data_IF_667448054767
#
_entry.id   IF_667448054767
#
_cell.length_a   1.000
_cell.length_b   1.000
_cell.length_c   1.000
_cell.angle_alpha   90.00
_cell.angle_beta   90.00
_cell.angle_gamma   90.00
#
_symmetry.space_group_name_H-M   'P 1'
#
loop_
_entity.id
_entity.type
_entity.pdbx_description
1 polymer ?
#
# COMPACT_ATOMS: atom_id res chain seq x y z
N UNK A 1 2.21 28.34 -7.47
CA UNK A 1 1.35 27.26 -7.97
C UNK A 1 1.77 26.72 -6.83
N UNK A 2 0.11 26.48 -5.75
CA UNK A 2 -0.41 25.76 -4.79
C UNK A 2 -0.21 24.33 -4.91
N UNK A 3 0.73 23.83 -4.44
CA UNK A 3 0.80 22.15 -4.46
C UNK A 3 -0.28 21.39 -3.87
N UNK A 4 -1.35 20.32 -5.50
CA UNK A 4 -2.11 20.01 -5.64
C UNK A 4 -1.33 18.97 -4.46
N UNK A 5 -1.97 18.67 -3.30
CA UNK A 5 -2.36 17.46 -2.54
C UNK A 5 -3.24 16.60 -2.66
N UNK A 6 -3.12 15.68 -3.77
CA UNK A 6 -4.55 14.75 -4.30
C UNK A 6 -4.54 13.97 -2.91
N UNK A 7 -6.10 13.71 -1.92
CA UNK A 7 -6.23 12.73 -1.48
C UNK A 7 -6.90 11.53 -2.51
N UNK A 8 -6.36 9.93 -2.00
CA UNK A 8 -7.01 9.62 -3.04
C UNK A 8 -7.90 8.04 -1.96
N UNK A 9 -9.70 8.43 -2.23
CA UNK A 9 -10.07 6.93 -1.49
C UNK A 9 -9.94 5.59 -2.00
N UNK A 10 -10.63 4.55 -1.53
CA UNK A 10 -10.46 3.18 -2.08
C UNK A 10 -10.88 2.94 -3.86
N UNK A 11 -12.09 4.03 -4.25
CA UNK A 11 -12.36 3.75 -5.16
C UNK A 11 -11.35 4.33 -6.63
N UNK A 12 -10.86 5.43 -6.23
CA UNK A 12 -9.84 5.87 -7.10
C UNK A 12 -8.67 4.61 -7.10
N UNK A 13 -8.14 4.56 -5.83
CA UNK A 13 -7.20 3.42 -5.63
C UNK A 13 -7.30 1.94 -6.11
N UNK A 14 -8.62 1.63 -6.79
CA UNK A 14 -9.33 0.34 -7.45
C UNK A 14 -9.27 0.89 -9.11
N UNK A 15 -8.89 2.25 -9.15
CA UNK A 15 -8.85 2.30 -10.77
C UNK A 15 -7.55 2.17 -11.08
N UNK A 16 -6.50 2.58 -9.87
CA UNK A 16 -5.12 2.90 -10.47
C UNK A 16 -4.18 1.13 -9.82
N UNK A 17 -4.40 0.10 -8.89
CA UNK A 17 -4.11 -1.03 -8.67
C UNK A 17 -4.80 -2.01 -9.30
N UNK A 18 -4.18 -3.25 -9.84
CA UNK A 18 -5.50 -4.19 -10.47
C UNK A 18 -5.60 -4.82 -9.26
N UNK A 19 -4.38 -5.02 -8.14
CA UNK A 19 -5.24 -6.29 -6.51
C UNK A 19 -6.32 -5.53 -6.04
N UNK A 20 -6.67 -6.91 -5.99
CA UNK A 20 -8.26 -7.02 -5.12
C UNK A 20 -8.03 -7.98 -4.07
N UNK A 21 -8.81 -8.30 -3.04
CA UNK A 21 -9.22 -8.97 -2.49
C UNK A 21 -8.24 -10.33 -2.46
N UNK A 22 -7.62 -10.79 -1.68
CA UNK A 22 -6.80 -10.73 -0.23
C UNK A 22 -6.42 -9.90 -0.34
N UNK A 23 -5.20 -9.16 -1.52
CA UNK A 23 -4.10 -8.57 -1.60
C UNK A 23 -4.11 -7.04 -2.29
N UNK A 24 -5.51 -6.57 -1.56
CA UNK A 24 -5.30 -4.85 -2.14
C UNK A 24 -4.89 -4.81 -0.36
N UNK A 25 -3.62 -3.70 -0.73
CA UNK A 25 -3.09 -3.48 1.00
C UNK A 25 -3.10 -1.90 1.32
N UNK A 26 -3.85 -1.22 0.49
CA UNK A 26 -3.47 0.05 0.75
C UNK A 26 -5.03 0.58 0.36
N UNK A 27 -5.93 1.29 2.19
CA UNK A 27 -6.61 1.71 2.19
C UNK A 27 -7.13 3.09 1.73
N UNK A 28 -6.19 4.39 1.96
CA UNK A 28 -6.10 5.18 1.31
C UNK A 28 -4.65 6.05 1.34
N UNK A 29 -4.84 7.72 0.55
CA UNK A 29 -3.64 8.48 0.10
C UNK A 29 -4.02 9.50 0.80
N UNK A 30 -3.34 9.68 2.17
CA UNK A 30 -3.96 11.12 2.67
C UNK A 30 -2.89 12.28 1.60
N UNK A 31 -1.65 12.47 1.20
CA UNK A 31 -1.29 13.17 0.17
C UNK A 31 0.05 12.52 -1.19
N UNK A 32 -0.64 12.92 -2.10
CA UNK A 32 0.77 12.75 -2.81
C UNK A 32 1.15 14.11 -3.92
N UNK A 33 2.43 14.22 -3.64
CA UNK A 33 2.79 15.09 -4.80
C UNK A 33 3.98 14.74 -5.62
N UNK A 34 3.20 14.33 -6.90
CA UNK A 34 3.59 13.67 -8.53
C UNK A 34 5.29 14.22 -8.78
N UNK A 35 6.30 13.02 -8.42
CA UNK A 35 7.80 12.74 -8.80
C UNK A 35 8.22 13.15 -7.41
N UNK A 36 7.47 13.64 -6.34
CA UNK A 36 8.26 13.87 -5.09
C UNK A 36 8.56 13.10 -3.62
N UNK A 37 6.78 12.63 -3.49
CA UNK A 37 6.45 11.97 -2.24
C UNK A 37 4.77 11.11 -2.36
N UNK A 38 4.70 10.49 -1.64
CA UNK A 38 3.26 9.89 -1.24
C UNK A 38 3.47 9.43 0.23
N UNK A 39 2.47 9.47 1.06
CA UNK A 39 2.11 9.11 1.82
C UNK A 39 0.58 8.66 2.17
N UNK A 40 0.77 7.39 2.42
CA UNK A 40 -0.88 6.22 2.55
C UNK A 40 -0.72 5.79 3.79
N UNK A 41 -2.01 5.08 4.07
CA UNK A 41 -2.21 4.21 5.68
C UNK A 41 -2.30 2.48 5.00
N UNK A 42 -2.60 1.74 5.57
CA UNK A 42 -3.29 0.35 5.95
C UNK A 42 -3.74 0.07 7.21
N UNK A 43 -5.33 0.04 7.48
CA UNK A 43 -5.78 -0.03 8.72
C UNK A 43 -5.61 -1.00 8.86
N UNK A 44 -4.90 -1.75 9.91
CA UNK A 44 -4.86 -3.47 10.56
C UNK A 44 -5.86 -3.61 11.39
N UNK A 45 -7.00 -4.95 10.74
CA UNK A 45 -7.75 -5.55 12.17
C UNK A 45 -7.68 -6.95 11.75
N UNK A 46 -8.41 -7.17 12.86
CA UNK A 46 -8.37 -8.64 13.26
C UNK A 46 -9.29 -9.84 12.44
N UNK A 47 -10.03 -9.13 11.52
CA UNK A 47 -11.00 -9.38 10.58
C UNK A 47 -10.34 -9.75 9.60
N UNK A 48 -9.16 -9.49 9.54
CA UNK A 48 -8.17 -9.91 7.98
C UNK A 48 -7.90 -11.59 7.85
N UNK A 49 -7.38 -12.26 6.87
CA UNK A 49 -7.65 -13.60 6.30
C UNK A 49 -6.15 -14.21 6.64
N UNK A 50 -5.39 -13.27 7.00
CA UNK A 50 -3.96 -13.85 7.23
C UNK A 50 -3.99 -13.92 8.47
N UNK A 51 -4.16 -13.13 9.71
CA UNK A 51 -4.75 -13.34 11.19
C UNK A 51 -4.57 -14.58 11.69
N UNK A 52 -5.79 -15.82 10.63
CA UNK A 52 -6.09 -16.94 11.13
C UNK A 52 -4.79 -17.91 11.13
N UNK A 53 -3.92 -17.64 10.48
CA UNK A 53 -2.63 -18.13 10.44
C UNK A 53 -1.59 -17.70 11.16
N UNK A 54 -1.58 -16.08 11.18
CA UNK A 54 -0.04 -15.48 11.82
C UNK A 54 -0.41 -14.46 12.77
N UNK A 55 -0.58 -15.37 14.16
CA UNK A 55 -0.45 -16.87 14.29
C UNK A 55 -1.53 -16.83 15.25
N UNK A 56 -2.02 -18.24 15.17
CA UNK A 56 -3.19 -18.47 16.32
C UNK A 56 -2.92 -18.24 17.69
N UNK A 57 -3.31 -17.20 18.26
CA UNK A 57 -3.53 -16.69 19.49
C UNK A 57 -2.50 -15.51 19.85
N UNK A 58 -2.02 -15.12 18.94
CA UNK A 58 -0.75 -13.58 18.96
C UNK A 58 -1.20 -13.17 17.41
N UNK A 59 -1.82 -12.85 17.25
CA UNK A 59 -2.07 -11.92 15.84
C UNK A 59 -1.06 -11.06 15.62
N UNK A 60 -0.24 -11.01 14.74
CA UNK A 60 1.04 -10.29 14.39
C UNK A 60 0.68 -10.01 12.58
N UNK A 61 1.29 -8.95 11.64
CA UNK A 61 0.77 -8.86 10.51
C UNK A 61 2.21 -8.71 10.03
N UNK A 62 1.83 -10.05 9.20
CA UNK A 62 2.94 -10.60 8.30
C UNK A 62 3.63 -9.72 7.88
N UNK A 63 4.77 -9.65 8.03
CA UNK A 63 6.38 -8.66 7.99
C UNK A 63 6.43 -7.92 6.42
N UNK A 64 6.24 -9.09 5.10
CA UNK A 64 5.94 -9.36 4.16
C UNK A 64 4.76 -8.37 3.30
N UNK A 65 3.70 -8.26 4.02
CA UNK A 65 2.40 -7.84 3.43
C UNK A 65 2.74 -6.11 3.63
N UNK A 66 3.28 -6.25 4.76
CA UNK A 66 3.60 -4.43 5.01
C UNK A 66 4.72 -4.20 3.81
N UNK A 67 5.58 -4.77 3.29
CA UNK A 67 6.49 -4.53 2.38
C UNK A 67 5.67 -4.21 0.90
N UNK A 68 4.38 -5.11 0.40
CA UNK A 68 3.53 -5.47 -0.12
C UNK A 68 2.77 -3.91 -0.13
N UNK A 69 2.00 -3.43 0.85
CA UNK A 69 1.52 -2.78 0.62
C UNK A 69 2.48 -1.12 0.83
N UNK A 70 3.56 -1.25 1.02
CA UNK A 70 4.97 -0.16 0.65
C UNK A 70 4.86 -0.43 -0.94
N UNK A 71 5.14 -1.60 -1.62
CA UNK A 71 5.19 -1.85 -3.21
C UNK A 71 3.67 -1.47 -4.06
N UNK A 72 2.82 -1.28 -3.15
CA UNK A 72 1.52 -0.88 -4.30
C UNK A 72 1.39 0.60 -3.76
N UNK A 73 1.62 1.31 -2.89
CA UNK A 73 1.65 2.70 -2.55
C UNK A 73 2.56 2.73 -3.62
N UNK A 74 3.84 2.88 -3.85
CA UNK A 74 4.63 2.81 -4.56
C UNK A 74 4.46 2.63 -6.30
N UNK A 75 3.39 2.00 -6.67
CA UNK A 75 2.78 2.11 -7.99
C UNK A 75 1.72 2.66 -8.00
N UNK A 76 1.37 3.82 -6.94
CA UNK A 76 0.21 4.26 -6.78
C UNK A 76 0.82 5.84 -7.39
N UNK A 77 2.15 5.76 -6.69
CA UNK A 77 3.12 6.93 -6.82
C UNK A 77 3.20 7.20 -8.15
N UNK A 78 3.77 5.98 -9.18
CA UNK A 78 4.51 5.88 -10.30
C UNK A 78 3.26 6.05 -11.37
N UNK A 79 2.04 6.11 -11.20
CA UNK A 79 1.31 6.02 -12.12
C UNK A 79 0.44 7.34 -11.75
N UNK A 80 0.99 8.45 -10.86
CA UNK A 80 0.28 9.68 -11.09
C UNK A 80 1.59 10.71 -11.07
N UNK A 81 2.66 10.06 -11.24
CA UNK A 81 4.16 10.81 -11.54
C UNK A 81 4.30 10.89 -13.17
N UNK A 82 3.60 9.43 -13.83
CA UNK A 82 3.53 9.13 -15.47
C UNK A 82 2.35 8.50 -15.48
N UNK A 83 1.00 9.17 -16.14
CA UNK A 83 -0.11 8.46 -16.09
C UNK A 83 0.32 7.74 -17.26
N UNK A 84 0.58 8.85 -18.38
CA UNK A 84 0.38 8.00 -19.87
C UNK A 84 1.89 7.33 -20.38
N UNK A 85 3.07 7.39 -19.55
CA UNK A 85 4.20 6.55 -19.65
C UNK A 85 3.35 5.14 -19.49
N UNK A 86 2.95 4.79 -18.35
CA UNK A 86 2.28 3.63 -17.65
C UNK A 86 0.99 3.42 -17.80
N UNK A 87 0.15 3.91 -18.65
CA UNK A 87 -0.92 3.26 -19.32
C UNK A 87 -1.10 2.45 -19.66
N UNK A 88 -2.39 0.84 -19.41
CA UNK A 88 -1.97 -0.60 -19.61
C UNK A 88 -0.71 -1.26 -18.96
N UNK A 89 0.37 -0.47 -18.41
CA UNK A 89 1.19 -1.72 -18.03
C UNK A 89 0.63 -1.96 -16.46
N UNK A 90 1.25 -3.11 -16.63
CA UNK A 90 1.23 -3.99 -15.20
C UNK A 90 3.00 -3.83 -14.67
N UNK A 91 2.86 -2.98 -13.75
CA UNK A 91 4.17 -2.47 -12.88
C UNK A 91 4.63 -4.14 -11.39
N UNK A 92 4.91 -4.67 -12.07
CA UNK A 92 5.63 -5.50 -10.87
C UNK A 92 6.95 -5.10 -9.92
N UNK A 93 6.88 -5.92 -8.91
CA UNK A 93 8.10 -5.42 -7.94
C UNK A 93 9.27 -5.99 -7.85
N UNK A 94 10.44 -5.48 -8.47
CA UNK A 94 11.71 -6.56 -8.71
C UNK A 94 12.41 -6.77 -7.79
N UNK A 95 12.09 -6.03 -6.45
CA UNK A 95 13.29 -5.94 -5.19
C UNK A 95 13.41 -5.05 -4.28
N UNK A 96 14.12 -5.00 -2.96
CA UNK A 96 13.95 -4.16 -2.15
C UNK A 96 15.38 -4.47 -1.30
N UNK A 97 16.01 -3.79 -0.85
CA UNK A 97 17.65 -3.39 -0.07
C UNK A 97 17.51 -2.65 1.42
N UNK A 98 17.71 -3.13 1.88
CA UNK A 98 17.77 -2.19 3.68
C UNK A 98 16.79 -2.18 4.59
N UNK A 99 15.69 -3.61 4.16
CA UNK A 99 14.15 -3.59 4.87
C UNK A 99 15.18 -4.40 6.12
N UNK A 100 14.23 -3.38 7.13
CA UNK A 100 14.41 -4.13 8.10
C UNK A 100 12.79 -3.82 9.71
N UNK A 101 12.64 -4.55 9.85
CA UNK A 101 11.40 -4.91 11.16
C UNK A 101 11.84 -4.26 11.89
N UNK A 102 11.37 -2.99 12.93
CA UNK A 102 11.48 -2.88 14.30
C UNK A 102 10.82 -3.57 15.42
N UNK A 103 9.03 -2.80 15.01
CA UNK A 103 7.73 -3.63 15.71
C UNK A 103 7.04 -4.31 15.24
N UNK A 104 6.63 -5.06 15.57
CA UNK A 104 5.25 -6.18 15.69
C UNK A 104 4.26 -4.93 15.18
N UNK A 105 3.73 -5.30 13.59
CA UNK A 105 2.19 -4.40 13.67
C UNK A 105 0.92 -5.35 14.17
N UNK A 106 0.04 -4.91 14.53
CA UNK A 106 -0.73 -5.62 15.51
C UNK A 106 -2.67 -5.41 14.95
N UNK A 107 -3.53 -6.03 15.37
CA UNK A 107 -4.72 -5.81 14.74
C UNK A 107 -4.84 -4.16 15.80
N UNK A 108 -5.85 -3.08 15.18
CA UNK A 108 -5.88 -2.32 15.22
C UNK A 108 -4.59 -0.59 15.59
N UNK A 109 -3.61 -1.20 14.52
CA UNK A 109 -2.76 0.25 14.31
C UNK A 109 -3.36 0.57 12.55
N UNK A 110 -2.50 1.70 12.57
CA UNK A 110 -2.50 2.43 11.03
C UNK A 110 -1.79 2.98 11.14
#
# INVERSE_FOLDING_TARGET
MEKMHSQLRIQEIFALLPHRYPFLLVDRVLSLEPGASIKSFKNVTINEPFFQGHFPGEPIMPGVLILEAMAQTGIIFAKNTDPEGLEGKLLVFAGMDGVRFRRSVVPGDQ
#
